data_IF_900937728786
#
_entry.id   IF_900937728786
#
_cell.length_a   1.000
_cell.length_b   1.000
_cell.length_c   1.000
_cell.angle_alpha   90.00
_cell.angle_beta   90.00
_cell.angle_gamma   90.00
#
_symmetry.space_group_name_H-M   'P 1'
#
loop_
_entity.id
_entity.type
_entity.pdbx_description
1 polymer ?
#
# COMPACT_ATOMS: atom_id res chain seq x y z
N UNK A 1 -11.08 -10.52 -13.89
CA UNK A 1 -10.93 -11.50 -13.15
C UNK A 1 -9.35 -11.78 -12.73
N UNK A 2 -9.50 -10.71 -11.37
CA UNK A 2 -9.96 -11.09 -10.38
C UNK A 2 -9.04 -10.76 -9.37
N UNK A 3 -8.36 -9.86 -9.04
CA UNK A 3 -7.19 -9.23 -8.09
C UNK A 3 -7.36 -9.33 -6.43
N UNK A 4 -8.27 -10.43 -6.20
CA UNK A 4 -8.81 -10.11 -4.54
C UNK A 4 -7.86 -11.63 -4.25
N UNK A 5 -7.49 -12.34 -5.02
CA UNK A 5 -6.64 -13.25 -4.53
C UNK A 5 -5.14 -13.07 -4.46
N UNK A 6 -4.84 -12.35 -5.05
CA UNK A 6 -3.29 -11.96 -5.00
C UNK A 6 -2.70 -10.93 -3.93
N UNK A 7 -3.20 -9.83 -3.96
CA UNK A 7 -3.00 -8.70 -2.84
C UNK A 7 -3.40 -10.01 -1.33
N UNK A 8 -4.43 -10.63 -0.89
CA UNK A 8 -4.85 -11.54 -0.03
C UNK A 8 -2.76 -12.49 0.19
N UNK A 9 -2.82 -12.86 -0.20
CA UNK A 9 -1.87 -13.82 -0.72
C UNK A 9 -0.44 -13.23 -0.05
N UNK A 10 0.15 -12.14 -0.84
CA UNK A 10 1.18 -10.99 -0.78
C UNK A 10 1.16 -10.26 0.84
N UNK A 11 -0.22 -10.10 1.57
CA UNK A 11 -0.45 -9.38 2.87
C UNK A 11 -0.37 -10.30 3.47
N UNK A 12 -0.79 -11.55 3.91
CA UNK A 12 -0.35 -13.03 4.47
C UNK A 12 0.89 -13.54 4.32
N UNK A 13 1.95 -13.38 3.54
CA UNK A 13 2.84 -13.56 3.44
C UNK A 13 3.88 -11.95 4.05
N UNK A 14 3.86 -10.91 3.81
CA UNK A 14 3.99 -9.62 4.54
C UNK A 14 3.94 -10.05 5.86
N UNK A 15 2.64 -9.87 6.30
CA UNK A 15 2.67 -10.28 7.69
C UNK A 15 3.52 -11.10 8.17
N UNK A 16 3.78 -12.42 7.56
CA UNK A 16 4.78 -13.31 8.40
C UNK A 16 6.43 -13.00 7.74
N UNK A 17 6.58 -11.45 7.42
CA UNK A 17 7.91 -11.28 7.47
C UNK A 17 8.57 -11.06 6.01
N UNK A 18 7.70 -11.07 4.93
CA UNK A 18 8.01 -11.59 3.78
C UNK A 18 8.48 -10.39 3.12
N UNK A 19 9.80 -9.96 2.92
CA UNK A 19 9.91 -8.76 2.32
C UNK A 19 9.76 -8.73 0.63
N UNK A 20 9.80 -9.65 0.15
CA UNK A 20 9.29 -10.23 -1.24
C UNK A 20 8.33 -9.30 -1.21
N UNK A 21 6.92 -10.16 -0.46
CA UNK A 21 6.03 -9.94 -0.35
C UNK A 21 5.13 -8.07 -0.42
N UNK A 22 6.10 -8.20 0.54
CA UNK A 22 5.97 -6.15 0.79
C UNK A 22 6.35 -5.13 -0.21
N UNK A 23 7.42 -5.88 -0.82
CA UNK A 23 8.16 -4.85 -1.93
C UNK A 23 6.94 -5.06 -3.43
N UNK A 24 6.30 -6.42 -3.66
CA UNK A 24 5.26 -6.83 -4.83
C UNK A 24 3.45 -5.67 -4.04
N UNK A 25 3.31 -5.46 -3.28
CA UNK A 25 2.73 -4.99 -2.92
C UNK A 25 2.83 -2.96 -2.59
N UNK A 26 4.29 -2.88 -2.67
CA UNK A 26 5.11 -1.29 -2.75
C UNK A 26 4.61 -1.01 -4.24
N UNK A 27 5.30 -2.31 -5.00
CA UNK A 27 5.42 -1.40 -6.23
C UNK A 27 4.01 -1.64 -6.79
N UNK A 28 2.75 -2.50 -6.57
CA UNK A 28 1.44 -1.89 -6.67
C UNK A 28 0.46 -1.14 -6.43
N UNK A 29 0.87 -0.26 -5.63
CA UNK A 29 0.56 1.06 -5.05
C UNK A 29 1.20 2.15 -4.53
N UNK A 30 2.59 2.28 -5.40
CA UNK A 30 3.23 3.13 -5.25
C UNK A 30 2.70 4.25 -6.10
N UNK A 31 2.62 4.39 -7.63
CA UNK A 31 1.84 5.02 -8.88
C UNK A 31 0.61 5.38 -7.97
N UNK A 32 0.09 5.24 -7.77
CA UNK A 32 -1.43 5.92 -7.35
C UNK A 32 -1.78 6.62 -5.97
N UNK A 33 -0.63 5.75 -4.87
CA UNK A 33 -0.86 7.04 -3.82
C UNK A 33 0.67 7.80 -4.08
N UNK A 34 1.57 8.22 -5.02
CA UNK A 34 2.12 9.22 -5.48
C UNK A 34 1.31 10.22 -6.35
N UNK A 35 0.45 9.51 -6.89
CA UNK A 35 0.00 10.55 -8.12
C UNK A 35 -1.43 11.03 -7.33
N UNK A 36 -2.07 10.57 -6.11
CA UNK A 36 -2.50 10.94 -4.97
C UNK A 36 -2.27 12.15 -4.33
N UNK A 37 -0.44 11.74 -3.63
CA UNK A 37 0.21 13.10 -2.96
C UNK A 37 0.26 14.18 -4.22
N UNK A 38 1.04 13.80 -4.97
CA UNK A 38 1.18 14.52 -6.09
C UNK A 38 0.02 15.68 -6.06
N UNK A 39 -1.33 15.47 -6.48
CA UNK A 39 -2.88 16.27 -6.27
C UNK A 39 -2.64 17.30 -4.86
N UNK A 40 -2.14 16.94 -3.65
CA UNK A 40 -2.52 17.45 -2.73
C UNK A 40 -0.97 18.42 -2.27
N UNK A 41 -0.31 17.91 -2.36
CA UNK A 41 1.21 18.91 -2.38
C UNK A 41 1.83 19.81 -3.95
N UNK A 42 0.94 19.67 -4.46
CA UNK A 42 1.36 20.51 -5.64
C UNK A 42 2.40 20.04 -6.31
N UNK A 43 3.82 19.34 -6.17
CA UNK A 43 5.07 19.04 -6.23
C UNK A 43 5.27 17.76 -6.20
N UNK A 44 6.23 17.31 -6.65
CA UNK A 44 6.54 15.76 -6.81
C UNK A 44 7.61 15.26 -5.61
N UNK A 45 8.32 16.29 -5.32
CA UNK A 45 9.48 16.06 -3.63
C UNK A 45 8.58 16.13 -2.82
N UNK A 46 8.02 16.61 -2.46
CA UNK A 46 6.68 16.49 -0.87
C UNK A 46 5.83 15.30 -1.33
N UNK A 47 5.32 14.68 -2.39
CA UNK A 47 4.95 13.89 -2.45
C UNK A 47 5.25 12.64 -2.92
N UNK A 48 6.66 12.53 -2.80
CA UNK A 48 7.36 11.16 -2.52
C UNK A 48 7.87 10.85 -1.46
N UNK A 49 7.97 12.15 -0.36
CA UNK A 49 8.19 12.03 0.64
C UNK A 49 6.69 12.00 1.87
N UNK A 50 5.55 12.43 1.31
CA UNK A 50 4.66 11.55 2.05
C UNK A 50 4.25 10.39 1.33
N UNK A 51 4.03 9.94 -0.20
CA UNK A 51 3.96 8.21 -0.32
C UNK A 51 4.86 7.27 0.26
N UNK A 52 6.42 7.64 1.07
CA UNK A 52 7.11 6.81 1.91
C UNK A 52 6.00 6.78 3.33
N UNK A 53 6.47 7.99 4.02
CA UNK A 53 5.25 8.14 4.80
C UNK A 53 4.12 7.30 4.96
N UNK A 54 3.32 6.98 4.21
CA UNK A 54 2.19 6.30 3.67
C UNK A 54 2.42 5.33 3.60
N UNK A 55 3.38 4.42 3.11
CA UNK A 55 3.58 2.83 3.03
C UNK A 55 4.42 2.53 4.29
N UNK A 56 4.96 3.32 5.45
CA UNK A 56 5.44 3.24 6.35
C UNK A 56 4.08 2.91 7.44
N UNK A 57 3.28 3.86 7.44
CA UNK A 57 1.78 3.51 8.15
C UNK A 57 1.09 2.02 7.41
N UNK A 58 1.16 2.05 6.60
CA UNK A 58 0.46 0.81 5.79
C UNK A 58 1.42 -0.45 6.38
N UNK A 59 2.31 -0.43 6.21
CA UNK A 59 3.52 -1.87 7.00
C UNK A 59 2.91 -1.40 8.82
N UNK A 60 3.17 -0.36 9.26
CA UNK A 60 2.75 -0.76 10.41
C UNK A 60 1.52 -0.75 10.97
N UNK A 61 0.49 -0.96 10.35
CA UNK A 61 -1.13 -1.05 10.18
C UNK A 61 -0.96 -2.77 9.58
N UNK A 62 -0.60 -2.95 9.18
CA UNK A 62 -0.97 -3.81 8.15
C UNK A 62 -1.77 -5.24 8.69
N UNK A 63 -1.08 -5.15 9.94
CA UNK A 63 -1.71 -6.48 10.73
C UNK A 63 -3.26 -6.14 11.64
N UNK A 64 -3.69 -5.51 11.34
CA UNK A 64 -4.86 -4.54 11.50
C UNK A 64 -5.73 -4.81 10.33
N UNK A 65 -5.33 -4.94 8.93
CA UNK A 65 -6.22 -5.60 8.05
C UNK A 65 -6.94 -6.89 8.27
N UNK A 66 -8.08 -6.98 7.98
CA UNK A 66 -8.75 -8.32 8.13
C UNK A 66 -9.71 -9.17 6.95
N UNK A 67 -9.23 -8.11 6.14
CA UNK A 67 -9.99 -9.08 4.39
C UNK A 67 -11.42 -8.62 4.53
N UNK A 68 -12.12 -7.60 5.53
CA UNK A 68 -13.02 -7.01 4.95
C UNK A 68 -13.68 -6.37 4.11
N UNK A 69 -12.42 -6.19 3.68
CA UNK A 69 -12.53 -4.62 2.41
C UNK A 69 -11.47 -5.27 1.34
N UNK A 70 -11.54 -4.81 0.21
CA UNK A 70 -10.17 -4.97 -0.85
C UNK A 70 -8.94 -4.26 -0.57
N UNK A 71 -7.77 -4.35 -0.57
CA UNK A 71 -6.54 -3.73 0.36
C UNK A 71 -6.53 -2.15 -0.02
N UNK A 72 -6.96 -2.17 -1.59
CA UNK A 72 -6.87 -0.27 -2.17
C UNK A 72 -7.79 0.41 -1.51
N UNK A 73 -9.23 -0.21 -0.86
CA UNK A 73 -9.50 0.79 -0.13
C UNK A 73 -9.45 1.23 1.13
N UNK A 74 -8.64 -0.21 1.70
CA UNK A 74 -8.31 0.20 3.23
C UNK A 74 -7.41 1.16 3.35
N UNK A 75 -6.61 1.23 1.94
CA UNK A 75 -5.07 1.98 2.25
C UNK A 75 -5.79 3.59 2.28
N UNK A 76 -6.95 3.99 1.13
CA UNK A 76 -6.94 5.26 1.41
C UNK A 76 -8.32 5.75 2.35
N UNK A 77 -8.97 4.91 3.28
CA UNK A 77 -9.83 4.81 4.22
C UNK A 77 -9.18 5.81 5.55
#
# INVERSE_FOLDING_TARGET
MGLINEDEALIAAALKGSAYAWEKLVKRYESRIFNYGVRITGNTSDAMDLTQEVFLGIYRNLHRFRGDAKFSSWIFR
#
